data_IF_619962577736
#
_entry.id   IF_619962577736
#
_cell.length_a   1.000
_cell.length_b   1.000
_cell.length_c   1.000
_cell.angle_alpha   90.00
_cell.angle_beta   90.00
_cell.angle_gamma   90.00
#
_symmetry.space_group_name_H-M   'P 1'
#
loop_
_entity.id
_entity.type
_entity.pdbx_description
1 polymer ?
#
# COMPACT_ATOMS: atom_id res chain seq x y z
N UNK A 1 16.68 11.16 -6.30
CA UNK A 1 16.61 9.55 -6.66
C UNK A 1 15.56 9.02 -6.52
N UNK A 2 15.51 8.24 -7.49
CA UNK A 2 14.27 7.08 -8.59
C UNK A 2 14.48 5.91 -7.89
N UNK A 3 13.81 5.32 -7.32
CA UNK A 3 12.90 3.77 -6.86
C UNK A 3 12.27 3.48 -7.83
N UNK A 4 12.91 2.43 -8.56
CA UNK A 4 12.17 1.69 -9.69
C UNK A 4 11.30 0.03 -8.95
N UNK A 5 9.92 0.02 -8.99
CA UNK A 5 9.28 -0.83 -8.55
C UNK A 5 8.59 -1.69 -9.90
N UNK A 6 9.23 -3.10 -10.43
CA UNK A 6 8.22 -3.87 -11.31
C UNK A 6 7.54 -4.91 -10.63
N UNK A 7 5.95 -4.06 -10.44
CA UNK A 7 4.92 -5.67 -10.08
C UNK A 7 4.91 -7.14 -10.65
N UNK A 8 5.31 -6.87 -11.62
CA UNK A 8 5.33 -8.15 -12.65
C UNK A 8 6.49 -9.00 -12.25
N UNK A 9 7.35 -8.62 -12.09
CA UNK A 9 8.58 -9.03 -11.76
C UNK A 9 8.98 -9.26 -10.05
N UNK A 10 7.98 -8.79 -9.46
CA UNK A 10 7.98 -8.44 -8.17
C UNK A 10 9.42 -8.12 -7.23
N UNK A 11 10.08 -7.14 -7.93
CA UNK A 11 11.32 -6.11 -7.91
C UNK A 11 11.53 -4.62 -7.42
N UNK A 12 11.82 -4.52 -6.70
CA UNK A 12 12.16 -2.79 -6.48
C UNK A 12 13.73 -2.50 -6.41
N UNK A 13 14.44 -1.86 -7.42
CA UNK A 13 15.68 -1.10 -7.13
C UNK A 13 15.74 0.11 -7.08
N UNK A 14 16.64 0.11 -6.29
CA UNK A 14 17.53 1.18 -5.57
C UNK A 14 18.70 1.65 -5.21
N UNK A 15 19.38 2.41 -5.74
CA UNK A 15 20.72 2.55 -6.01
C UNK A 15 21.34 1.21 -6.17
N UNK A 16 21.17 0.77 -7.47
CA UNK A 16 21.48 -0.83 -7.86
C UNK A 16 21.55 -2.24 -6.99
N UNK A 17 20.68 -1.54 -6.54
CA UNK A 17 20.76 -3.10 -5.11
C UNK A 17 18.80 -3.35 -5.25
N UNK A 18 18.85 -4.66 -5.29
CA UNK A 18 17.58 -5.40 -5.78
C UNK A 18 16.79 -5.95 -5.08
N UNK A 19 15.58 -5.56 -4.61
CA UNK A 19 14.88 -5.91 -3.55
C UNK A 19 14.04 -6.80 -4.03
N UNK A 20 13.18 -7.94 -3.57
CA UNK A 20 12.11 -8.06 -3.66
C UNK A 20 11.30 -8.17 -3.08
N UNK A 21 9.70 -7.91 -3.63
CA UNK A 21 8.39 -7.24 -3.44
C UNK A 21 7.47 -7.76 -3.71
N UNK A 22 6.19 -7.98 -3.00
CA UNK A 22 5.20 -8.14 -3.35
C UNK A 22 3.94 -7.26 -3.33
N UNK A 23 3.02 -7.31 -4.47
CA UNK A 23 1.25 -6.76 -4.69
C UNK A 23 0.65 -7.23 -4.45
N UNK A 24 0.18 -8.46 -3.79
CA UNK A 24 -0.84 -9.55 -3.59
C UNK A 24 -2.17 -8.81 -3.43
N UNK A 25 -2.98 -8.58 -3.62
CA UNK A 25 -4.02 -7.92 -3.14
C UNK A 25 -5.25 -8.86 -3.15
N UNK A 26 -5.97 -8.91 -1.48
CA UNK A 26 -6.52 -9.58 -1.03
C UNK A 26 -8.18 -9.02 -1.73
N UNK A 27 -8.63 -10.28 -1.76
CA UNK A 27 -10.17 -10.70 -2.93
C UNK A 27 -10.52 -10.76 -1.95
N UNK A 28 -12.06 -10.27 -2.72
CA UNK A 28 -13.80 -10.22 -1.88
C UNK A 28 -13.61 -12.16 -1.72
N UNK A 29 -14.12 -12.58 -0.46
CA UNK A 29 -14.35 -14.22 -0.43
C UNK A 29 -16.19 -14.14 -1.27
N UNK A 30 -15.76 -15.23 -2.39
CA UNK A 30 -17.25 -15.51 -2.83
C UNK A 30 -17.90 -16.13 -1.51
N UNK A 31 -19.36 -15.63 -1.40
CA UNK A 31 -21.06 -15.62 -1.30
C UNK A 31 -20.85 -15.17 0.71
N UNK A 32 -19.49 -14.19 0.68
CA UNK A 32 -19.48 -13.48 1.91
C UNK A 32 -19.11 -11.82 1.65
N UNK A 33 -20.16 -10.98 1.64
CA UNK A 33 -20.33 -9.94 1.33
C UNK A 33 -20.28 -9.32 2.64
N UNK A 34 -19.80 -9.66 4.04
CA UNK A 34 -19.74 -9.12 5.26
C UNK A 34 -18.67 -8.63 5.49
N UNK A 35 -17.31 -8.98 4.99
CA UNK A 35 -16.31 -9.39 5.94
C UNK A 35 -15.24 -8.05 4.90
N UNK A 36 -15.45 -7.14 4.70
CA UNK A 36 -14.73 -6.09 3.88
C UNK A 36 -13.75 -5.38 5.22
N UNK A 37 -12.75 -4.77 4.71
CA UNK A 37 -11.92 -4.07 5.34
C UNK A 37 -12.03 -2.44 5.28
N UNK A 38 -12.31 -1.79 6.39
CA UNK A 38 -12.35 -0.76 6.33
C UNK A 38 -11.29 0.19 6.14
N UNK A 39 -11.29 1.39 5.10
CA UNK A 39 -10.48 1.58 4.50
C UNK A 39 -10.18 3.80 4.82
N UNK A 40 -9.04 3.57 4.97
CA UNK A 40 -8.53 4.83 5.35
C UNK A 40 -9.48 6.12 4.68
N UNK A 41 -8.89 5.79 3.11
CA UNK A 41 -9.68 6.71 2.39
C UNK A 41 -11.19 7.01 1.83
N UNK A 42 -11.68 6.07 2.76
CA UNK A 42 -13.50 5.62 1.73
C UNK A 42 -14.12 6.30 2.86
N UNK A 43 -15.17 7.08 2.60
CA UNK A 43 -15.84 7.09 3.98
C UNK A 43 -16.83 6.70 4.15
N UNK A 44 -17.16 6.33 5.26
CA UNK A 44 -18.51 5.47 6.36
C UNK A 44 -17.92 4.66 5.66
N UNK A 45 -16.64 3.68 5.68
CA UNK A 45 -16.22 2.38 5.76
C UNK A 45 -16.74 1.24 4.81
N UNK A 46 -17.62 1.77 3.35
CA UNK A 46 -18.10 1.49 3.17
C UNK A 46 -17.57 0.03 2.19
N UNK A 47 -17.75 -0.98 1.67
CA UNK A 47 -17.34 -2.22 1.16
C UNK A 47 -16.86 -1.84 -0.44
N UNK A 48 -15.32 -2.31 -0.79
CA UNK A 48 -14.89 -1.86 -1.85
C UNK A 48 -14.01 -3.51 -2.59
N UNK A 49 -13.50 -2.91 -3.75
CA UNK A 49 -12.08 -3.80 -4.40
C UNK A 49 -11.00 -2.89 -4.38
N UNK A 50 -10.23 -3.61 -3.69
CA UNK A 50 -9.23 -2.99 -3.66
C UNK A 50 -8.02 -3.13 -4.78
N UNK A 51 -7.27 -2.94 -5.10
CA UNK A 51 -6.53 -2.51 -6.40
C UNK A 51 -4.84 -2.63 -6.28
N UNK A 52 -4.14 -3.37 -7.09
CA UNK A 52 -2.90 -2.81 -6.61
C UNK A 52 -2.20 -1.77 -6.64
N UNK A 53 -1.15 -1.34 -6.25
CA UNK A 53 -0.21 -0.53 -6.00
C UNK A 53 -0.53 0.50 -7.16
N UNK A 54 -1.30 1.40 -7.94
CA UNK A 54 -1.36 2.23 -8.76
C UNK A 54 0.27 2.29 -10.03
N UNK A 55 0.27 1.84 -10.74
CA UNK A 55 1.17 2.14 -12.26
C UNK A 55 1.58 3.85 -12.32
N UNK A 56 2.72 3.99 -12.30
CA UNK A 56 2.83 6.10 -12.72
C UNK A 56 4.65 6.01 -11.97
N UNK A 57 4.48 7.28 -11.52
CA UNK A 57 5.39 7.82 -11.05
C UNK A 57 4.80 9.07 -9.56
N UNK A 58 5.34 8.86 -8.55
CA UNK A 58 4.73 8.95 -6.84
C UNK A 58 6.14 9.65 -6.52
N UNK A 59 5.83 9.93 -5.42
CA UNK A 59 6.58 10.65 -4.68
C UNK A 59 6.49 10.64 -3.33
N UNK A 60 7.57 9.83 -2.57
CA UNK A 60 7.97 9.56 -1.63
C UNK A 60 7.99 10.60 -0.73
N UNK A 61 6.94 10.53 0.27
CA UNK A 61 7.02 11.54 1.03
C UNK A 61 7.10 11.81 2.66
N UNK A 62 7.54 10.81 3.31
CA UNK A 62 8.21 9.97 4.11
C UNK A 62 8.32 8.73 4.71
N UNK A 63 9.27 8.40 5.96
CA UNK A 63 9.30 7.54 6.47
C UNK A 63 8.62 7.42 7.86
N UNK A 64 8.05 6.36 8.89
CA UNK A 64 7.52 6.29 9.94
C UNK A 64 7.91 5.06 10.45
N UNK A 65 8.47 5.49 11.48
CA UNK A 65 9.04 3.99 12.49
C UNK A 65 8.10 3.55 13.71
N UNK A 66 7.94 2.15 13.55
CA UNK A 66 7.51 1.64 14.37
C UNK A 66 7.06 2.23 15.76
N UNK A 67 8.53 1.98 16.30
CA UNK A 67 9.27 2.94 17.50
C UNK A 67 8.20 3.90 17.80
N UNK A 68 8.09 4.86 17.27
CA UNK A 68 7.87 6.73 17.20
C UNK A 68 6.79 6.46 17.07
N UNK A 69 6.14 5.59 16.33
CA UNK A 69 4.36 5.84 16.05
C UNK A 69 3.42 4.65 16.34
N UNK A 70 4.19 3.83 17.07
CA UNK A 70 3.34 2.84 17.68
C UNK A 70 2.20 1.55 17.06
N UNK A 71 2.13 2.15 15.47
CA UNK A 71 1.58 1.16 14.60
C UNK A 71 1.99 -0.57 15.14
N UNK A 72 1.02 -1.52 14.33
CA UNK A 72 1.37 -2.68 14.65
C UNK A 72 2.22 -3.43 13.73
N UNK A 73 3.01 -4.45 14.27
CA UNK A 73 4.49 -4.62 13.84
C UNK A 73 4.03 -5.84 12.28
N UNK A 74 2.90 -6.24 13.35
CA UNK A 74 2.53 -7.39 12.33
C UNK A 74 2.13 -6.66 10.88
N UNK A 75 1.53 -6.54 11.31
CA UNK A 75 0.84 -5.48 9.86
C UNK A 75 1.71 -4.54 9.09
N UNK A 76 2.80 -4.05 9.56
CA UNK A 76 3.13 -3.00 8.85
C UNK A 76 4.57 -3.04 8.91
N UNK A 77 4.92 -3.92 9.75
CA UNK A 77 6.97 -4.10 10.06
C UNK A 77 7.34 -3.11 10.92
N UNK A 78 8.78 -2.67 10.95
CA UNK A 78 9.21 -1.99 11.90
C UNK A 78 9.48 -0.46 11.00
N UNK A 79 8.60 -0.12 9.66
CA UNK A 79 8.62 1.23 8.94
C UNK A 79 7.07 0.99 7.90
N UNK A 80 7.00 2.37 7.72
CA UNK A 80 5.72 2.71 6.91
C UNK A 80 7.23 3.26 5.89
N UNK A 81 6.74 3.10 4.74
CA UNK A 81 7.51 4.39 3.37
C UNK A 81 6.01 4.96 2.86
N UNK A 82 5.78 6.34 3.38
CA UNK A 82 4.44 6.66 2.82
C UNK A 82 4.85 7.48 1.50
N UNK A 83 3.86 7.49 0.31
CA UNK A 83 3.55 7.80 -0.97
C UNK A 83 2.75 8.59 -1.12
N UNK A 84 2.33 9.36 -2.14
CA UNK A 84 1.37 10.44 -2.62
C UNK A 84 0.43 9.98 -3.64
N UNK A 85 1.02 8.22 -3.89
CA UNK A 85 -0.08 7.27 -4.95
C UNK A 85 -1.49 7.37 -4.49
N UNK A 86 -2.21 7.38 -5.53
CA UNK A 86 -3.79 7.51 -5.29
C UNK A 86 -4.50 6.88 -6.47
N UNK A 87 -5.16 6.08 -6.64
CA UNK A 87 -6.34 6.05 -7.71
C UNK A 87 -7.73 5.94 -7.22
N UNK A 88 -8.70 5.57 -8.25
CA UNK A 88 -10.05 5.12 -7.84
C UNK A 88 -10.50 3.99 -7.80
N UNK A 89 -11.61 3.81 -7.10
CA UNK A 89 -11.41 2.23 -6.24
C UNK A 89 -13.41 2.23 -6.44
N UNK A 90 -13.58 0.70 -6.67
CA UNK A 90 -15.06 0.68 -6.86
C UNK A 90 -15.55 0.32 -5.44
N UNK A 91 -16.70 1.51 -5.25
CA UNK A 91 -17.06 0.98 -3.46
C UNK A 91 -18.81 0.81 -3.96
N UNK A 92 -19.45 0.21 -2.56
CA UNK A 92 -20.49 -0.88 -3.34
C UNK A 92 -21.93 -0.27 -1.75
N UNK A 93 -21.98 0.17 -1.90
CA UNK A 93 -23.66 0.68 -1.07
C UNK A 93 -23.96 -1.24 -0.70
N UNK A 94 -24.20 -0.78 0.60
CA UNK A 94 -25.23 -1.59 1.38
C UNK A 94 -26.36 -1.76 1.61
N UNK A 95 -27.12 -3.34 1.13
CA UNK A 95 -28.55 -3.16 2.35
C UNK A 95 -28.80 -3.27 3.65
N UNK A 96 -29.47 -3.36 3.95
CA UNK A 96 -29.81 -3.42 5.47
C UNK A 96 -29.40 -4.50 6.17
N UNK A 97 -29.18 -5.90 5.87
CA UNK A 97 -28.58 -7.00 6.25
C UNK A 97 -26.99 -6.87 6.08
N UNK A 98 -26.59 -5.99 5.45
CA UNK A 98 -24.78 -5.51 5.46
C UNK A 98 -24.68 -5.98 3.74
N UNK A 99 -25.20 -6.95 3.05
CA UNK A 99 -24.63 -7.16 1.34
C UNK A 99 -24.57 -6.02 0.75
N UNK A 100 -23.84 -5.58 0.04
CA UNK A 100 -23.50 -4.90 -0.99
C UNK A 100 -23.80 -5.15 -2.26
N UNK A 101 -24.77 -3.98 -3.15
CA UNK A 101 -25.04 -4.29 -4.44
C UNK A 101 -23.95 -3.69 -5.23
N UNK A 102 -24.13 -4.62 -6.01
CA UNK A 102 -23.16 -4.59 -7.06
C UNK A 102 -22.88 -4.13 -8.05
N UNK A 103 -24.47 -4.21 -7.93
CA UNK A 103 -25.21 -3.26 -9.55
C UNK A 103 -24.84 -1.41 -9.57
N UNK A 104 -24.56 -1.21 -8.49
CA UNK A 104 -24.39 0.44 -8.08
C UNK A 104 -22.81 0.87 -7.70
N UNK A 105 -21.45 -0.31 -8.18
CA UNK A 105 -20.16 0.61 -8.07
C UNK A 105 -20.42 2.23 -8.37
N UNK A 106 -19.59 3.13 -7.34
CA UNK A 106 -19.16 4.04 -7.48
C UNK A 106 -17.70 3.99 -7.53
N UNK A 107 -16.79 5.41 -8.01
CA UNK A 107 -15.70 5.25 -7.79
C UNK A 107 -15.10 6.25 -6.95
N UNK A 108 -14.25 6.36 -6.10
CA UNK A 108 -13.73 6.69 -4.90
C UNK A 108 -12.26 6.92 -4.66
N UNK A 109 -11.83 8.02 -4.88
CA UNK A 109 -10.56 8.17 -4.78
C UNK A 109 -9.64 7.41 -3.58
N UNK A 110 -9.07 6.40 -3.70
CA UNK A 110 -8.37 5.86 -3.12
C UNK A 110 -6.65 6.13 -2.96
N UNK A 111 -6.49 6.29 -1.52
CA UNK A 111 -4.99 6.87 -1.18
C UNK A 111 -4.30 6.25 -0.17
N UNK A 112 -3.42 6.29 0.51
CA UNK A 112 -2.51 6.05 1.95
C UNK A 112 -2.19 4.49 1.25
N UNK A 113 -1.45 4.30 -0.07
CA UNK A 113 -0.64 2.93 -0.45
C UNK A 113 0.97 3.67 0.11
N UNK A 114 1.37 2.65 0.35
CA UNK A 114 2.54 2.25 1.25
C UNK A 114 3.01 1.29 0.66
N UNK A 115 4.84 1.76 0.70
CA UNK A 115 5.60 0.28 0.87
C UNK A 115 5.67 -0.20 2.44
N UNK A 116 5.62 -1.08 2.85
CA UNK A 116 5.81 -2.10 4.30
C UNK A 116 5.90 -3.65 3.96
N UNK A 117 6.81 -4.01 5.28
CA UNK A 117 6.75 -5.28 5.74
C UNK A 117 5.23 -5.72 6.29
N UNK A 118 4.72 -6.74 6.03
CA UNK A 118 3.51 -7.46 6.78
C UNK A 118 3.75 -9.39 6.80
N UNK A 119 3.38 -9.62 7.96
CA UNK A 119 3.71 -11.10 8.19
C UNK A 119 2.14 -11.82 6.94
N UNK A 120 1.23 -10.83 6.63
CA UNK A 120 0.13 -11.66 5.49
C UNK A 120 0.80 -11.53 4.26
N UNK A 121 0.77 -12.26 3.80
CA UNK A 121 0.93 -12.44 2.36
C UNK A 121 0.19 -11.77 1.31
N UNK A 122 -0.89 -10.92 1.92
CA UNK A 122 -1.45 -10.09 1.01
C UNK A 122 -2.02 -8.49 1.29
N UNK A 123 -1.79 -7.81 0.90
CA UNK A 123 -2.40 -5.96 1.63
C UNK A 123 -3.73 -5.67 0.49
N UNK A 124 -3.98 -4.55 1.03
CA UNK A 124 -5.12 -3.25 0.17
C UNK A 124 -4.86 -3.00 -0.73
N UNK A 125 -3.16 -3.06 -1.74
CA UNK A 125 -3.19 -2.16 -2.52
C UNK A 125 -1.28 -1.67 -2.11
N UNK A 126 -0.98 -1.59 -0.76
CA UNK A 126 0.45 -1.74 -0.81
C UNK A 126 1.20 -2.63 -0.93
N UNK A 127 2.73 -1.92 -1.67
CA UNK A 127 3.83 -2.95 -2.26
C UNK A 127 4.35 -3.56 -0.60
N UNK A 128 4.33 -4.74 -0.58
CA UNK A 128 4.51 -5.49 0.55
C UNK A 128 6.67 -5.93 0.51
N UNK A 129 6.96 -5.68 1.63
CA UNK A 129 8.62 -5.49 0.96
C UNK A 129 8.64 -7.48 2.03
N UNK A 130 9.75 -7.83 1.33
CA UNK A 130 9.93 -8.99 1.60
C UNK A 130 10.53 -9.56 3.30
N UNK A 131 10.64 -8.67 4.11
CA UNK A 131 11.50 -8.35 5.16
C UNK A 131 10.82 -7.61 5.76
N UNK A 132 11.33 -7.64 7.28
CA UNK A 132 11.81 -6.46 8.48
C UNK A 132 13.06 -5.57 7.97
N UNK A 133 13.92 -6.42 7.24
CA UNK A 133 15.22 -6.15 6.92
C UNK A 133 15.57 -5.24 5.97
N UNK A 134 14.68 -5.90 4.89
CA UNK A 134 14.65 -5.02 3.67
C UNK A 134 13.60 -3.63 3.97
N UNK A 135 12.98 -3.94 4.66
CA UNK A 135 12.06 -2.56 4.97
C UNK A 135 13.00 -1.43 6.13
N UNK A 136 13.90 -1.36 6.87
CA UNK A 136 15.08 -1.25 7.80
C UNK A 136 15.87 -0.12 6.97
N UNK A 137 16.10 -1.43 5.79
CA UNK A 137 17.23 -0.57 4.91
C UNK A 137 16.97 0.43 3.60
N UNK A 138 15.98 0.34 3.24
CA UNK A 138 14.76 0.49 2.49
C UNK A 138 14.71 1.94 2.80
N UNK A 139 13.99 1.89 4.49
CA UNK A 139 13.67 3.25 5.00
C UNK A 139 14.54 4.15 5.15
N UNK A 140 16.24 3.47 5.97
CA UNK A 140 17.20 4.10 6.54
C UNK A 140 17.78 4.75 4.84
N UNK A 141 17.57 4.37 3.84
CA UNK A 141 17.63 4.94 2.29
C UNK A 141 17.48 6.25 2.56
N UNK A 142 15.99 5.67 2.20
CA UNK A 142 15.33 7.05 2.14
C UNK A 142 15.00 8.63 2.91
N UNK A 143 15.01 7.91 4.05
CA UNK A 143 15.16 8.65 5.48
C UNK A 143 16.30 9.62 5.40
N UNK A 144 17.51 9.58 5.10
CA UNK A 144 18.38 9.94 5.10
C UNK A 144 18.61 10.95 3.71
N UNK A 145 18.11 10.37 2.79
CA UNK A 145 17.47 11.50 1.31
C UNK A 145 16.88 12.43 1.35
N UNK A 146 15.81 12.69 2.10
CA UNK A 146 14.51 13.16 2.55
C UNK A 146 15.30 14.17 3.54
N UNK A 147 16.41 13.54 4.57
CA UNK A 147 16.79 14.42 5.53
C UNK A 147 17.84 15.65 5.08
N UNK A 148 18.14 14.97 3.98
CA UNK A 148 18.84 16.08 3.65
C UNK A 148 18.62 17.15 2.31
N UNK A 149 17.36 17.08 2.41
CA UNK A 149 16.46 18.19 1.38
C UNK A 149 16.25 17.40 0.47
N UNK A 150 16.48 15.98 0.03
CA UNK A 150 16.71 15.69 -1.56
C UNK A 150 15.18 15.30 -1.38
N UNK A 151 14.73 14.97 -2.47
CA UNK A 151 13.25 13.70 -3.58
C UNK A 151 13.42 13.23 -3.83
N UNK A 152 12.76 12.12 -3.96
CA UNK A 152 12.43 10.44 -3.72
C UNK A 152 11.36 10.01 -4.93
N UNK A 153 12.02 10.00 -5.54
CA UNK A 153 10.26 9.50 -6.76
C UNK A 153 10.39 7.82 -7.06
N UNK A 154 8.92 7.56 -6.84
CA UNK A 154 8.34 6.27 -6.91
C UNK A 154 7.76 5.46 -7.99
N UNK A 155 8.63 5.37 -9.40
CA UNK A 155 8.16 4.63 -10.41
C UNK A 155 7.80 3.02 -10.40
N UNK A 156 6.63 2.80 -10.56
CA UNK A 156 5.36 1.83 -10.85
C UNK A 156 5.39 1.40 -11.81
N UNK A 157 5.85 0.16 -12.85
CA UNK A 157 5.96 -0.30 -13.45
C UNK A 157 4.92 -2.14 -14.00
#
# INVERSE_FOLDING_TARGET
MKITVDLSKGTLLINGAVFAISCKVRTLRDGTRKSYEVIRSIPDSLPYDPRPFPKGIWNITGVERQKKYGFDPNTYGPVKIRTDAWQHVNVWETDGDGDYLRETPRQVKDTGYLLHYSVSGTTLGCIRLASPRDAEMIGEIIERLLGQGGSVQLEVV
#
